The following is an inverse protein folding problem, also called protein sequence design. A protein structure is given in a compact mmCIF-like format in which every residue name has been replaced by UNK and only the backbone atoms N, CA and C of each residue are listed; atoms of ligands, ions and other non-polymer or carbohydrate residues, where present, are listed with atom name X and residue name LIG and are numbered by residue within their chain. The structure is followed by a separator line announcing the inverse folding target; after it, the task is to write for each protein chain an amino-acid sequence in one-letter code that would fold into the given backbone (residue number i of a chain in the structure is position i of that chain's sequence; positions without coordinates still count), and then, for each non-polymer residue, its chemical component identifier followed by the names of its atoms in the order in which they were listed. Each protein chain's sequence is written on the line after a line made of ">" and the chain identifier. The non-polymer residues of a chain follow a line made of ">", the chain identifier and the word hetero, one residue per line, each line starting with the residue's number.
data_IF_748589724366
#
_entry.id   IF_748589724366
#
_cell.length_a   1.000
_cell.length_b   1.000
_cell.length_c   1.000
_cell.angle_alpha   90.00
_cell.angle_beta   90.00
_cell.angle_gamma   90.00
#
_symmetry.space_group_name_H-M   'P 1'
#
loop_
_entity.id
_entity.type
_entity.pdbx_description
1 polymer ?
#
# COMPACT_ATOMS: atom_id res chain seq x y z
N UNK A 1 21.80 -17.07 5.10
CA UNK A 1 20.67 -17.13 6.11
C UNK A 1 19.70 -17.89 5.63
N UNK A 2 19.31 -19.18 6.41
CA UNK A 2 18.19 -20.00 6.03
C UNK A 2 17.32 -20.03 6.77
N UNK A 3 15.55 -19.86 6.69
CA UNK A 3 15.11 -20.40 7.51
C UNK A 3 14.35 -21.19 7.57
N UNK A 4 13.77 -22.24 8.69
CA UNK A 4 12.98 -23.76 8.42
C UNK A 4 11.89 -23.58 9.64
N UNK A 5 10.67 -23.58 9.01
CA UNK A 5 9.78 -23.06 9.91
C UNK A 5 9.82 -24.51 10.76
N UNK A 6 10.00 -25.44 10.53
CA UNK A 6 10.04 -26.91 10.75
C UNK A 6 11.13 -27.29 12.42
N UNK A 7 12.11 -26.55 12.10
CA UNK A 7 13.03 -26.36 13.22
C UNK A 7 12.85 -25.54 13.96
N UNK A 8 11.94 -24.43 14.40
CA UNK A 8 11.71 -22.93 15.09
C UNK A 8 10.79 -23.99 16.30
N UNK A 9 11.44 -23.15 17.35
CA UNK A 9 11.00 -23.26 18.80
C UNK A 9 9.79 -23.05 18.65
N UNK A 10 8.97 -22.44 18.07
CA UNK A 10 7.85 -21.85 17.84
C UNK A 10 7.33 -22.91 17.46
N UNK A 11 7.15 -23.38 16.44
CA UNK A 11 6.48 -24.47 15.72
C UNK A 11 5.10 -24.57 15.71
N UNK A 12 4.35 -24.08 15.28
CA UNK A 12 2.72 -24.65 15.32
C UNK A 12 2.24 -23.79 16.61
N UNK A 13 2.67 -22.94 17.31
CA UNK A 13 2.11 -22.11 18.78
C UNK A 13 1.50 -20.81 17.87
N UNK A 14 1.15 -19.88 18.63
CA UNK A 14 -0.02 -18.97 18.49
C UNK A 14 1.00 -18.13 17.77
N UNK A 15 2.54 -17.81 18.22
CA UNK A 15 3.59 -17.18 17.82
C UNK A 15 3.57 -17.35 16.15
N UNK A 16 3.67 -18.03 15.40
CA UNK A 16 3.29 -18.50 14.13
C UNK A 16 2.01 -17.45 12.94
N UNK A 17 1.34 -17.18 14.00
CA UNK A 17 0.17 -16.31 13.50
C UNK A 17 0.38 -14.45 13.31
N UNK A 18 1.43 -14.41 14.08
CA UNK A 18 2.09 -13.17 14.49
C UNK A 18 3.89 -13.28 13.50
N UNK A 19 4.03 -14.47 12.78
CA UNK A 19 5.40 -14.65 12.19
C UNK A 19 5.59 -13.48 10.94
N UNK A 20 7.27 -13.19 10.93
CA UNK A 20 7.36 -12.71 9.81
C UNK A 20 7.43 -13.58 8.73
N UNK A 21 7.61 -14.80 8.94
CA UNK A 21 7.48 -15.72 7.92
C UNK A 21 5.85 -16.05 7.23
N UNK A 22 4.97 -16.21 8.23
CA UNK A 22 3.48 -16.29 7.58
C UNK A 22 3.08 -14.64 6.97
N UNK A 23 3.79 -13.67 7.35
CA UNK A 23 3.17 -12.62 6.68
C UNK A 23 3.84 -12.42 5.54
N UNK A 24 5.35 -12.77 4.86
CA UNK A 24 5.65 -13.02 4.27
C UNK A 24 5.55 -13.74 2.67
N UNK A 25 4.88 -15.17 3.46
CA UNK A 25 4.41 -16.12 2.99
C UNK A 25 2.89 -15.92 2.45
N UNK A 26 2.33 -15.47 3.61
CA UNK A 26 0.88 -14.83 2.73
C UNK A 26 0.29 -13.83 3.39
N UNK A 27 0.90 -12.90 2.28
CA UNK A 27 0.56 -11.47 2.22
C UNK A 27 -0.70 -11.23 2.84
N UNK A 28 -0.97 -10.17 3.23
CA UNK A 28 -2.59 -9.83 3.42
C UNK A 28 -3.09 -9.22 2.10
N UNK A 29 -4.43 -9.95 1.81
CA UNK A 29 -4.95 -9.85 0.89
C UNK A 29 -5.75 -8.32 0.93
N UNK A 30 -5.97 -7.83 2.07
CA UNK A 30 -6.53 -6.46 2.13
C UNK A 30 -5.79 -5.63 2.27
N UNK A 31 -5.97 -3.93 2.20
CA UNK A 31 -5.18 -3.07 2.64
C UNK A 31 -4.83 -2.90 4.04
N UNK A 32 -3.16 -2.64 3.69
CA UNK A 32 -2.48 -2.93 5.27
C UNK A 32 -2.40 -1.28 5.81
N UNK A 33 -3.67 -0.97 6.78
CA UNK A 33 -3.57 -0.14 7.63
C UNK A 33 -2.10 -0.17 8.64
N UNK A 34 -1.93 1.38 8.62
CA UNK A 34 -0.50 1.55 8.94
C UNK A 34 -0.99 2.76 9.86
N UNK A 35 -0.99 2.41 11.25
CA UNK A 35 -1.28 3.39 12.30
C UNK A 35 -0.56 4.93 12.30
N UNK A 36 -1.68 6.14 12.61
CA UNK A 36 -0.80 7.26 11.93
C UNK A 36 0.58 7.36 12.96
N UNK A 37 0.41 7.23 14.40
CA UNK A 37 1.28 7.06 15.33
C UNK A 37 2.96 6.26 15.31
N UNK A 38 2.52 5.46 14.33
CA UNK A 38 3.86 5.00 13.85
C UNK A 38 4.77 5.76 12.84
N UNK A 39 3.64 6.90 12.27
CA UNK A 39 4.90 7.77 11.01
C UNK A 39 6.13 8.25 11.27
N UNK A 40 6.04 8.74 12.63
CA UNK A 40 7.70 9.07 13.40
C UNK A 40 8.42 8.11 13.49
N UNK A 41 8.13 6.75 13.17
CA UNK A 41 9.15 5.63 13.87
C UNK A 41 9.45 5.19 12.50
N UNK A 42 8.31 5.00 11.48
CA UNK A 42 8.74 5.25 10.24
C UNK A 42 10.15 5.86 9.46
N UNK A 43 9.54 7.05 9.52
CA UNK A 43 10.46 8.38 9.15
C UNK A 43 12.10 7.74 9.64
N UNK A 44 11.93 7.30 11.13
CA UNK A 44 13.31 7.63 12.33
C UNK A 44 13.85 6.07 11.01
N UNK A 45 13.30 5.26 11.03
CA UNK A 45 13.82 3.97 10.48
C UNK A 45 14.57 4.47 8.95
N UNK A 46 13.46 4.79 8.13
CA UNK A 46 13.97 4.79 6.55
C UNK A 46 15.16 6.25 7.26
N UNK A 47 15.18 7.01 7.70
CA UNK A 47 16.37 8.15 7.71
C UNK A 47 17.66 7.29 8.05
N UNK A 48 17.46 6.28 9.18
CA UNK A 48 18.74 5.97 9.72
C UNK A 48 18.96 4.23 8.90
N UNK A 49 18.39 4.48 7.31
CA UNK A 49 18.42 3.44 6.31
C UNK A 49 18.28 1.91 6.94
N UNK A 50 17.30 1.66 8.07
CA UNK A 50 17.06 0.38 8.60
C UNK A 50 15.48 -0.63 7.15
N UNK A 51 14.95 0.56 6.88
CA UNK A 51 13.83 0.45 6.11
C UNK A 51 13.89 1.35 4.40
N UNK A 52 13.07 0.79 3.66
CA UNK A 52 12.97 1.80 2.76
C UNK A 52 12.07 2.50 2.84
N UNK A 53 12.17 4.03 2.14
CA UNK A 53 11.24 4.96 2.15
C UNK A 53 10.10 4.43 1.92
N UNK A 54 9.15 4.75 2.22
CA UNK A 54 7.57 4.64 2.22
C UNK A 54 7.30 5.24 0.52
N UNK A 55 7.04 4.28 0.08
CA UNK A 55 6.85 4.52 -1.60
C UNK A 55 4.66 4.95 -1.71
N UNK A 56 4.75 4.56 -0.42
CA UNK A 56 2.71 4.58 -0.50
C UNK A 56 2.90 6.10 -0.53
N UNK A 57 2.15 6.70 -2.04
CA UNK A 57 1.62 8.12 -2.24
C UNK A 57 0.35 7.56 -2.57
N UNK A 58 -0.47 8.23 -2.07
CA UNK A 58 -1.90 8.85 -1.96
C UNK A 58 -2.02 9.38 -3.46
N UNK A 59 -2.95 8.58 -4.22
CA UNK A 59 -3.40 9.01 -5.32
C UNK A 59 -3.79 9.91 -5.25
N UNK A 60 -3.36 11.32 -6.26
CA UNK A 60 -4.13 12.11 -6.57
C UNK A 60 -5.40 12.20 -6.78
N UNK A 61 -6.55 12.40 -6.02
CA UNK A 61 -7.88 12.56 -7.01
C UNK A 61 -7.45 13.64 -7.97
N UNK A 62 -7.62 13.61 -8.96
CA UNK A 62 -7.40 15.22 -9.94
C UNK A 62 -6.78 14.43 -11.35
N UNK A 63 -7.51 13.26 -11.78
CA UNK A 63 -8.06 13.47 -13.14
C UNK A 63 -9.14 13.11 -13.93
N UNK A 64 -10.15 14.06 -13.56
CA UNK A 64 -11.25 13.89 -14.14
C UNK A 64 -11.54 13.98 -15.78
N UNK A 65 -11.63 12.56 -15.98
CA UNK A 65 -12.00 12.44 -17.58
C UNK A 65 -12.49 13.57 -18.43
N UNK A 66 -11.97 14.39 -18.88
CA UNK A 66 -12.29 15.46 -20.32
C UNK A 66 -14.21 15.29 -20.19
N UNK A 67 -14.77 16.11 -20.32
CA UNK A 67 -16.49 16.11 -20.28
C UNK A 67 -16.53 15.96 -21.79
N UNK A 68 -17.37 14.81 -22.11
CA UNK A 68 -17.69 14.89 -23.68
C UNK A 68 -18.68 15.68 -23.22
N UNK A 69 -19.08 17.03 -23.69
CA UNK A 69 -20.10 17.93 -23.64
C UNK A 69 -20.30 19.15 -24.71
N UNK A 70 -19.11 19.59 -25.31
CA UNK A 70 -18.62 20.50 -26.31
C UNK A 70 -18.58 20.12 -27.76
N UNK A 71 -19.32 19.17 -27.68
CA UNK A 71 -19.80 19.02 -29.35
C UNK A 71 -20.84 19.45 -29.57
N UNK A 72 -21.52 21.07 -29.70
CA UNK A 72 -23.09 20.78 -29.76
C UNK A 72 -23.27 22.32 -30.02
N UNK A 73 -22.29 23.13 -30.16
CA UNK A 73 -22.87 24.74 -30.61
C UNK A 73 -21.86 25.14 -31.36
N UNK A 74 -22.96 24.87 -32.95
CA UNK A 74 -22.43 24.99 -34.22
C UNK A 74 -23.23 24.39 -35.27
N UNK A 75 -24.43 24.44 -35.31
CA UNK A 75 -25.29 24.94 -36.29
C UNK A 75 -26.53 25.71 -36.32
N UNK A 76 -27.08 26.40 -36.73
CA UNK A 76 -28.32 27.28 -37.16
C UNK A 76 -27.96 28.75 -37.65
N UNK A 77 -27.63 29.09 -39.15
CA UNK A 77 -27.77 30.48 -39.30
C UNK A 77 -29.02 30.01 -40.61
N UNK A 78 -30.00 30.10 -40.63
CA UNK A 78 -31.30 30.22 -41.51
C UNK A 78 -32.65 30.52 -41.63
N UNK A 79 -33.03 31.73 -42.06
CA UNK A 79 -34.30 32.34 -42.15
C UNK A 79 -34.41 33.87 -41.66
#
# INVERSE_FOLDING_TARGET
>A
MRIDCAECEMYRSEHCDDCLVTAMLHPPTGPVEIDENLDSSLRTLSGAGLIPVLKFRPRSEGASNPTEGERGRGEARAG
#
